data_IF_421217012116
#
_entry.id   IF_421217012116
#
_cell.length_a   1.000
_cell.length_b   1.000
_cell.length_c   1.000
_cell.angle_alpha   90.00
_cell.angle_beta   90.00
_cell.angle_gamma   90.00
#
_symmetry.space_group_name_H-M   'P 1'
#
loop_
_entity.id
_entity.type
_entity.pdbx_description
1 polymer ?
#
# COMPACT_ATOMS: atom_id res chain seq x y z
N UNK A 1 28.99 0.30 3.12
CA UNK A 1 27.94 0.84 2.99
C UNK A 1 26.80 -0.11 3.80
N UNK A 2 26.33 -0.82 2.97
CA UNK A 2 24.87 -1.92 3.21
C UNK A 2 25.08 -2.45 4.93
N UNK A 3 26.61 -3.29 4.94
CA UNK A 3 26.97 -4.07 6.28
C UNK A 3 26.95 -2.75 7.50
N UNK A 4 26.92 -1.49 7.41
CA UNK A 4 26.97 -0.04 7.93
C UNK A 4 25.21 0.59 8.63
N UNK A 5 24.36 -0.03 8.06
CA UNK A 5 23.18 0.12 7.87
C UNK A 5 22.18 -0.54 8.29
N UNK A 6 22.71 -1.98 7.71
CA UNK A 6 21.54 -2.93 8.32
C UNK A 6 22.24 -3.98 8.62
N UNK A 7 23.67 -4.49 9.02
CA UNK A 7 24.48 -4.92 9.62
C UNK A 7 24.30 -4.86 11.45
N UNK A 8 25.18 -5.46 11.84
CA UNK A 8 25.00 -5.20 13.69
C UNK A 8 26.49 -4.26 13.79
N UNK A 9 26.91 -3.82 13.24
CA UNK A 9 28.29 -3.08 13.26
C UNK A 9 27.92 -1.47 14.38
N UNK A 10 26.96 -1.21 13.86
CA UNK A 10 27.28 0.06 14.86
C UNK A 10 25.64 0.35 15.38
N UNK A 11 24.90 -0.78 14.97
CA UNK A 11 23.65 -0.62 15.79
C UNK A 11 23.09 -2.00 15.89
N UNK A 12 22.50 -2.71 16.98
CA UNK A 12 21.66 -3.43 16.99
C UNK A 12 20.15 -4.29 16.15
N UNK A 13 19.77 -2.72 15.93
CA UNK A 13 18.71 -2.41 15.14
C UNK A 13 18.90 -3.24 13.62
N UNK A 14 20.06 -3.71 13.06
CA UNK A 14 19.96 -3.40 11.76
C UNK A 14 19.09 -4.52 11.14
N UNK A 15 19.12 -6.02 11.56
CA UNK A 15 18.15 -7.00 11.95
C UNK A 15 17.21 -6.52 11.78
N UNK A 16 16.60 -5.84 12.67
CA UNK A 16 14.97 -5.20 12.67
C UNK A 16 14.71 -4.72 11.54
N UNK A 17 15.36 -3.68 10.67
CA UNK A 17 15.34 -2.49 10.02
C UNK A 17 14.72 -3.65 8.81
N UNK A 18 15.56 -4.64 8.34
CA UNK A 18 15.30 -5.60 7.47
C UNK A 18 13.94 -6.45 7.64
N UNK A 19 13.54 -6.77 9.26
CA UNK A 19 12.32 -7.37 8.75
C UNK A 19 11.27 -6.49 9.18
N UNK A 20 11.32 -5.31 9.38
CA UNK A 20 10.14 -4.25 8.53
C UNK A 20 10.32 -4.19 7.78
N UNK A 21 11.19 -4.22 6.52
CA UNK A 21 10.98 -4.12 5.18
C UNK A 21 10.25 -5.04 4.22
N UNK A 22 10.86 -6.17 5.58
CA UNK A 22 9.58 -7.89 4.79
C UNK A 22 8.30 -7.20 5.67
N UNK A 23 7.92 -6.85 6.90
CA UNK A 23 6.49 -6.54 7.16
C UNK A 23 5.91 -5.69 5.90
N UNK A 24 6.34 -4.59 5.53
CA UNK A 24 5.85 -3.57 4.42
C UNK A 24 5.72 -4.04 3.02
N UNK A 25 6.72 -5.29 2.91
CA UNK A 25 6.37 -6.13 1.63
C UNK A 25 5.39 -6.55 1.63
N UNK A 26 4.72 -7.72 2.78
CA UNK A 26 4.17 -8.89 2.68
C UNK A 26 2.36 -7.86 2.78
N UNK A 27 2.75 -6.64 3.58
CA UNK A 27 1.52 -5.85 3.75
C UNK A 27 0.70 -5.17 2.45
N UNK A 28 1.93 -4.71 1.68
CA UNK A 28 1.56 -4.08 0.19
C UNK A 28 1.57 -5.50 -0.85
N UNK A 29 2.03 -6.81 -0.54
CA UNK A 29 1.66 -7.99 -1.57
C UNK A 29 0.13 -8.08 -1.34
N UNK A 30 -0.17 -8.41 0.20
CA UNK A 30 -1.66 -8.67 0.65
C UNK A 30 -2.76 -7.61 0.15
N UNK A 31 -2.49 -6.34 0.23
CA UNK A 31 -3.30 -5.31 -0.71
C UNK A 31 -3.43 -5.87 -2.14
N UNK A 32 -2.55 -6.04 -2.44
CA UNK A 32 -2.75 -6.38 -4.13
C UNK A 32 -3.31 -7.52 -4.45
N UNK A 33 -3.48 -8.24 -3.65
CA UNK A 33 -3.92 -9.70 -3.57
C UNK A 33 -5.47 -9.27 -3.67
N UNK A 34 -5.48 -8.16 -2.78
CA UNK A 34 -7.08 -8.13 -2.21
C UNK A 34 -7.64 -7.08 -3.24
N UNK A 35 -7.11 -6.33 -3.90
CA UNK A 35 -7.59 -5.50 -4.99
C UNK A 35 -7.32 -6.37 -6.59
N UNK A 36 -6.58 -7.16 -6.84
CA UNK A 36 -6.45 -8.20 -7.94
C UNK A 36 -7.91 -8.36 -8.76
N UNK A 37 -9.11 -8.26 -8.33
CA UNK A 37 -10.57 -8.28 -8.87
C UNK A 37 -10.69 -6.99 -10.03
N UNK A 38 -10.29 -6.13 -8.96
CA UNK A 38 -10.02 -4.54 -9.88
C UNK A 38 -9.72 -4.83 -10.70
N UNK A 39 -7.97 -4.74 -10.67
CA UNK A 39 -6.64 -4.59 -11.57
C UNK A 39 -7.08 -5.79 -12.64
N UNK A 40 -7.69 -6.83 -12.45
CA UNK A 40 -8.36 -7.62 -13.91
C UNK A 40 -8.49 -6.97 -15.01
N UNK A 41 -9.87 -6.26 -13.84
CA UNK A 41 -10.89 -5.32 -14.79
C UNK A 41 -10.45 -3.76 -15.28
N UNK A 42 -8.89 -3.24 -14.98
CA UNK A 42 -8.80 -2.23 -15.56
C UNK A 42 -8.02 -1.73 -16.63
N UNK A 43 -8.37 -0.60 -17.40
CA UNK A 43 -7.84 -0.31 -18.59
C UNK A 43 -6.47 0.47 -18.68
N UNK A 44 -5.53 0.03 -18.45
CA UNK A 44 -4.12 0.40 -18.96
C UNK A 44 -4.20 0.88 -20.18
N UNK A 45 -4.13 2.94 -20.26
CA UNK A 45 -4.31 3.05 -21.31
C UNK A 45 -2.94 3.63 -21.50
N UNK A 46 -2.17 3.86 -22.42
CA UNK A 46 -1.15 4.59 -22.53
C UNK A 46 -1.33 5.07 -24.19
N UNK A 47 -2.33 4.77 -24.83
CA UNK A 47 -2.38 5.30 -26.74
C UNK A 47 -1.83 4.07 -27.22
N UNK A 48 -0.90 3.42 -26.85
CA UNK A 48 -0.77 2.07 -27.32
C UNK A 48 -1.20 0.81 -27.18
N UNK A 49 -1.79 0.03 -28.11
CA UNK A 49 -2.32 -0.78 -28.07
C UNK A 49 -1.52 -2.01 -27.61
N UNK A 50 -0.55 -2.22 -28.46
CA UNK A 50 0.09 -3.91 -28.02
C UNK A 50 0.78 -3.33 -26.78
N UNK A 51 1.53 -2.43 -26.38
CA UNK A 51 1.95 -1.81 -24.49
C UNK A 51 0.52 -2.24 -23.48
N UNK A 52 -0.56 -1.22 -23.96
CA UNK A 52 -1.54 -1.82 -22.85
C UNK A 52 -2.09 -3.42 -22.81
N UNK A 53 -1.34 -4.01 -24.02
CA UNK A 53 -2.02 -5.68 -23.90
C UNK A 53 -1.23 -6.32 -23.10
N UNK A 54 0.46 -5.80 -23.47
CA UNK A 54 1.38 -6.28 -22.69
C UNK A 54 1.22 -5.91 -20.79
N UNK A 55 0.76 -4.39 -20.34
CA UNK A 55 0.94 -4.56 -19.29
C UNK A 55 -0.28 -5.05 -18.67
N UNK A 56 -1.59 -5.32 -19.43
CA UNK A 56 -2.43 -6.60 -19.06
C UNK A 56 -1.79 -7.82 -18.64
N UNK A 57 -1.21 -8.49 -19.47
CA UNK A 57 -0.20 -9.71 -19.01
C UNK A 57 0.32 -9.75 -18.05
N UNK A 58 1.07 -8.86 -17.78
CA UNK A 58 1.92 -9.04 -16.49
C UNK A 58 1.58 -8.24 -15.32
N UNK A 59 0.39 -7.37 -15.50
CA UNK A 59 -0.54 -7.58 -14.32
C UNK A 59 -1.18 -9.03 -14.05
N UNK A 60 -1.77 -9.48 -14.62
CA UNK A 60 -2.09 -11.06 -14.62
C UNK A 60 -1.37 -11.38 -14.23
N UNK A 61 -0.11 -12.09 -14.38
CA UNK A 61 1.12 -13.13 -14.00
C UNK A 61 1.50 -12.51 -12.42
N UNK A 62 1.73 -11.23 -12.47
CA UNK A 62 2.26 -10.91 -11.36
C UNK A 62 1.16 -11.44 -10.22
N UNK A 63 -0.16 -11.05 -10.46
CA UNK A 63 -1.37 -11.30 -9.26
C UNK A 63 -1.39 -12.74 -9.14
N UNK A 64 -0.94 -13.41 -10.11
CA UNK A 64 -1.05 -15.09 -10.28
C UNK A 64 -0.07 -16.14 -9.27
N UNK A 65 1.26 -15.43 -9.53
CA UNK A 65 2.31 -15.66 -8.62
C UNK A 65 2.26 -15.11 -7.41
N UNK A 66 1.91 -13.94 -7.27
CA UNK A 66 1.63 -13.44 -5.60
C UNK A 66 0.40 -14.46 -5.26
N UNK A 67 -1.13 -14.62 -5.77
CA UNK A 67 -1.57 -15.91 -5.33
C UNK A 67 -1.24 -17.14 -4.72
N UNK A 68 0.07 -17.70 -5.69
CA UNK A 68 1.09 -19.12 -5.30
C UNK A 68 1.30 -18.99 -3.93
N UNK A 69 1.48 -17.82 -3.86
CA UNK A 69 2.31 -17.61 -2.17
C UNK A 69 1.44 -17.32 -0.89
N UNK A 70 0.32 -18.08 -0.95
CA UNK A 70 -0.78 -17.15 0.05
C UNK A 70 -0.62 -18.50 1.66
N UNK A 71 0.25 -17.60 2.33
CA UNK A 71 -0.37 -17.86 3.85
C UNK A 71 0.43 -17.14 4.95
N UNK A 72 0.97 -16.00 4.68
CA UNK A 72 2.41 -15.26 5.72
C UNK A 72 1.79 -14.00 6.53
N UNK A 73 -0.11 -13.55 5.73
CA UNK A 73 -0.30 -11.97 6.38
C UNK A 73 -1.52 -12.34 6.65
N UNK A 74 -1.82 -12.61 8.29
CA UNK A 74 -3.22 -12.80 9.15
C UNK A 74 -3.73 -10.96 9.24
N UNK A 75 -4.73 -10.64 8.88
CA UNK A 75 -5.45 -9.37 8.43
C UNK A 75 -6.03 -8.96 9.88
N UNK A 76 -6.83 -10.08 10.26
CA UNK A 76 -7.03 -10.18 11.69
C UNK A 76 -6.36 -9.71 12.85
N UNK A 77 -5.12 -10.15 12.79
CA UNK A 77 -4.05 -9.51 13.67
C UNK A 77 -3.78 -8.04 14.12
N UNK A 78 -4.00 -7.15 12.90
CA UNK A 78 -3.59 -6.07 12.57
C UNK A 78 -4.81 -5.31 12.58
N UNK A 79 -6.22 -5.51 12.43
CA UNK A 79 -7.49 -5.13 11.99
C UNK A 79 -7.97 -5.68 13.80
N UNK A 80 -7.61 -6.23 14.23
CA UNK A 80 -8.44 -7.08 15.66
C UNK A 80 -9.40 -5.73 16.33
N UNK A 81 -10.45 -5.64 16.23
CA UNK A 81 -11.53 -4.52 16.87
C UNK A 81 -13.16 -4.34 16.41
N UNK A 82 -13.47 -4.06 17.57
CA UNK A 82 -14.83 -3.69 17.54
C UNK A 82 -15.16 -2.78 15.96
N UNK A 83 -15.97 -2.64 15.18
CA UNK A 83 -15.68 -2.06 13.72
C UNK A 83 -16.09 -0.76 14.50
N UNK A 84 -16.16 0.09 15.37
CA UNK A 84 -15.93 1.38 15.60
C UNK A 84 -14.34 1.87 16.09
N UNK A 85 -13.63 1.34 16.27
CA UNK A 85 -12.08 1.35 16.68
C UNK A 85 -11.69 0.77 15.25
N UNK A 86 -11.61 -0.17 14.43
CA UNK A 86 -11.01 -0.14 13.22
C UNK A 86 -11.47 1.54 12.20
N UNK A 87 -12.86 2.20 12.77
CA UNK A 87 -12.76 3.13 11.56
C UNK A 87 -11.88 4.30 12.03
N UNK A 88 -11.73 4.57 13.42
CA UNK A 88 -10.91 5.47 14.38
C UNK A 88 -9.68 5.37 13.23
N UNK A 89 -8.99 4.05 13.40
CA UNK A 89 -7.65 3.87 13.55
C UNK A 89 -7.65 4.09 11.66
N UNK A 90 -8.51 3.72 10.31
CA UNK A 90 -8.44 4.00 9.17
C UNK A 90 -8.16 5.80 8.69
N UNK A 91 -8.92 6.47 9.67
CA UNK A 91 -9.12 7.91 9.67
C UNK A 91 -7.96 8.51 9.93
N UNK A 92 -7.42 7.96 11.30
CA UNK A 92 -6.08 8.31 11.74
C UNK A 92 -4.91 7.96 11.32
N UNK A 93 -4.84 6.80 10.30
CA UNK A 93 -3.73 6.51 9.54
C UNK A 93 -4.07 7.82 8.29
N UNK A 94 -5.03 7.60 7.94
CA UNK A 94 -5.04 8.69 6.57
C UNK A 94 -4.76 10.07 6.90
N UNK A 95 -4.83 10.43 8.31
CA UNK A 95 -4.54 12.05 8.67
C UNK A 95 -2.99 11.70 8.64
N UNK A 96 -2.58 10.89 9.14
CA UNK A 96 -0.90 10.88 9.20
C UNK A 96 -0.21 10.61 7.68
N UNK A 97 -1.20 9.59 7.33
CA UNK A 97 -0.09 9.99 5.20
C UNK A 97 -0.45 10.87 4.73
N UNK A 98 -1.53 11.93 5.02
CA UNK A 98 -1.57 13.52 4.56
C UNK A 98 -0.57 14.65 5.09
N UNK A 99 -0.45 13.79 6.69
CA UNK A 99 0.70 14.85 7.21
C UNK A 99 2.29 14.31 6.65
N UNK A 100 2.42 12.99 6.72
CA UNK A 100 3.88 12.63 6.08
C UNK A 100 4.14 13.40 4.67
N UNK A 101 2.99 12.93 3.63
CA UNK A 101 3.22 13.65 2.37
C UNK A 101 3.55 15.24 2.31
N UNK A 102 2.99 16.06 2.85
CA UNK A 102 3.20 17.41 3.70
C UNK A 102 4.68 17.53 3.96
N UNK A 103 5.08 16.69 5.16
CA UNK A 103 6.61 16.73 5.43
C UNK A 103 7.45 16.33 4.16
N UNK A 104 7.33 15.51 3.32
CA UNK A 104 7.62 15.26 1.97
C UNK A 104 7.77 16.45 0.76
N UNK A 105 7.26 17.73 1.42
CA UNK A 105 7.50 19.11 0.60
C UNK A 105 8.37 19.48 0.59
N UNK A 106 8.77 19.27 1.94
CA UNK A 106 10.08 19.87 3.09
C UNK A 106 11.52 19.13 2.54
N UNK A 107 11.69 18.20 1.78
CA UNK A 107 12.46 17.42 1.54
C UNK A 107 12.94 18.27 0.17
N UNK A 108 14.58 18.78 0.41
CA UNK A 108 15.70 19.50 -0.89
C UNK A 108 15.79 18.45 -1.57
N UNK A 109 16.20 17.57 -1.37
CA UNK A 109 17.03 16.45 -2.85
C UNK A 109 15.52 15.70 -3.28
N UNK A 110 15.71 16.27 -4.57
CA UNK A 110 14.08 16.03 -5.48
C UNK A 110 13.78 14.86 -5.47
N UNK A 111 15.02 14.00 -6.39
CA UNK A 111 14.41 12.50 -6.09
C UNK A 111 14.11 11.78 -5.01
N UNK A 112 14.68 12.38 -3.64
CA UNK A 112 14.40 11.81 -2.48
C UNK A 112 12.58 12.13 -1.86
N UNK A 113 12.16 13.93 -2.39
CA UNK A 113 10.82 13.88 -1.95
C UNK A 113 10.25 13.32 -3.42
N UNK A 114 10.32 12.48 -4.76
CA UNK A 114 9.73 12.15 -5.36
C UNK A 114 9.72 10.80 -5.11
N UNK A 115 10.44 10.03 -4.53
CA UNK A 115 10.47 8.78 -4.03
C UNK A 115 9.66 8.59 -3.07
N UNK A 116 9.75 9.52 -2.05
CA UNK A 116 9.32 9.53 -0.33
C UNK A 116 7.53 9.85 -0.62
N UNK A 117 7.16 10.63 -1.53
CA UNK A 117 5.87 11.10 -2.18
C UNK A 117 5.00 9.57 -2.88
N UNK A 118 6.25 9.23 -3.64
CA UNK A 118 5.48 7.89 -4.19
C UNK A 118 5.26 6.79 -3.24
N UNK A 119 6.71 6.55 -2.58
CA UNK A 119 6.60 5.05 -1.38
C UNK A 119 4.97 5.65 -0.05
N UNK A 120 5.16 6.75 0.34
CA UNK A 120 3.96 7.11 1.34
C UNK A 120 2.42 6.96 0.60
N UNK A 121 2.39 7.52 -0.71
CA UNK A 121 0.94 7.59 -1.40
C UNK A 121 0.72 5.67 -1.47
N UNK A 122 1.78 5.36 -2.14
CA UNK A 122 1.69 3.48 -1.88
C UNK A 122 1.24 3.25 -0.71
N UNK A 123 1.77 3.82 0.59
CA UNK A 123 1.34 2.33 1.53
C UNK A 123 0.27 3.00 1.96
N UNK A 124 -0.31 4.08 1.83
CA UNK A 124 -1.40 4.71 2.24
C UNK A 124 -2.44 3.92 1.46
N UNK A 125 -2.47 3.74 0.28
CA UNK A 125 -2.78 3.35 -0.62
C UNK A 125 -3.68 1.55 -0.22
N UNK A 126 -2.15 0.86 0.15
CA UNK A 126 -2.10 -0.60 0.69
C UNK A 126 -3.48 -0.48 1.74
N UNK A 127 -3.30 0.04 2.86
CA UNK A 127 -3.30 0.22 3.89
C UNK A 127 -5.38 0.40 3.45
N UNK A 128 -5.23 1.54 2.69
CA UNK A 128 -6.77 2.15 2.22
C UNK A 128 -7.60 0.54 1.62
N UNK A 129 -7.32 -0.18 0.61
CA UNK A 129 -7.65 -1.35 0.30
C UNK A 129 -7.63 -2.51 1.56
N UNK A 130 -7.16 -2.71 2.48
CA UNK A 130 -6.88 -3.67 3.41
C UNK A 130 -8.21 -3.06 4.06
N UNK A 131 -8.27 -1.95 4.91
CA UNK A 131 -9.50 -1.61 5.11
C UNK A 131 -10.63 -1.05 4.54
N UNK A 132 -10.94 -1.81 3.24
CA UNK A 132 -12.38 -1.40 2.24
C UNK A 132 -13.30 -2.43 2.77
N UNK A 133 -13.30 -3.59 3.12
CA UNK A 133 -14.13 -4.44 3.42
C UNK A 133 -14.79 -3.78 4.99
N UNK A 134 -14.09 -3.21 5.42
CA UNK A 134 -15.00 -2.17 6.74
C UNK A 134 -16.13 -1.53 6.49
N UNK A 135 -17.14 -1.44 7.36
CA UNK A 135 -18.23 -0.87 6.90
C UNK A 135 -17.91 0.49 6.76
N UNK A 136 -18.54 0.96 5.88
CA UNK A 136 -18.48 2.79 5.48
C UNK A 136 -19.50 3.27 6.41
N UNK A 137 -18.94 4.31 7.15
CA UNK A 137 -19.75 5.26 7.50
C UNK A 137 -21.42 5.68 7.33
N UNK A 138 -22.36 5.86 7.17
CA UNK A 138 -23.46 6.59 6.22
C UNK A 138 -23.21 8.01 6.98
N UNK A 139 -22.68 8.97 7.29
CA UNK A 139 -22.78 10.34 7.50
C UNK A 139 -22.14 10.77 6.62
N UNK A 140 -23.02 11.65 6.29
CA UNK A 140 -23.46 12.89 4.85
C UNK A 140 -22.03 12.80 3.46
N UNK A 141 -22.34 12.26 2.43
CA UNK A 141 -21.67 12.73 0.85
C UNK A 141 -21.63 14.15 1.25
N UNK A 142 -20.76 14.50 0.70
CA UNK A 142 -20.30 15.97 -0.16
C UNK A 142 -19.09 15.56 -1.28
N UNK A 143 -19.90 15.96 -2.72
CA UNK A 143 -18.75 15.06 -3.68
C UNK A 143 -17.15 14.94 -3.35
N UNK A 144 -16.70 13.48 -3.96
CA UNK A 144 -17.21 12.96 -5.03
C UNK A 144 -17.15 11.20 -4.44
N UNK A 145 -18.29 10.25 -5.34
CA UNK A 145 -18.32 9.07 -4.89
C UNK A 145 -17.48 8.41 -6.17
N UNK A 146 -15.94 7.83 -5.42
CA UNK A 146 -15.19 6.50 -6.06
C UNK A 146 -16.54 5.83 -6.74
N UNK A 147 -17.10 6.15 -7.62
CA UNK A 147 -17.88 4.83 -8.31
C UNK A 147 -17.18 4.39 -9.00
N UNK A 148 -16.71 2.77 -8.92
CA UNK A 148 -16.46 1.98 -10.30
C UNK A 148 -17.16 1.21 -11.00
N UNK A 149 -17.59 2.13 -11.95
CA UNK A 149 -17.79 1.79 -12.97
C UNK A 149 -17.42 1.90 -14.29
#
# INVERSE_FOLDING_TARGET
MFAGRFGTAWSWEGPERLRNVYFVYLLELRALLKAAPYLKNEIFYTGNEEEDAETRKAVDELLEEIRSFSDHFDESEMFTGVESHARELREEFRSHFVNISSIMDCVECDKCRLWGKVQTHGMGTALKILFSDLPHSHYKQDHSKFQLT
#
